data_IF_776833174600
#
_entry.id   IF_776833174600
#
_cell.length_a   1.000
_cell.length_b   1.000
_cell.length_c   1.000
_cell.angle_alpha   90.00
_cell.angle_beta   90.00
_cell.angle_gamma   90.00
#
_symmetry.space_group_name_H-M   'P 1'
#
loop_
_entity.id
_entity.type
_entity.pdbx_description
1 polymer ?
#
# COMPACT_ATOMS: atom_id res chain seq x y z
N UNK A 1 -42.95 11.08 10.08
CA UNK A 1 -42.30 9.87 9.57
C UNK A 1 -41.36 9.69 8.53
N UNK A 2 -40.10 10.58 8.73
CA UNK A 2 -38.80 10.43 7.92
C UNK A 2 -38.00 9.28 8.56
N UNK A 3 -38.18 9.04 10.15
CA UNK A 3 -36.96 8.69 10.58
C UNK A 3 -37.09 6.65 10.39
N UNK A 4 -38.12 6.32 9.47
CA UNK A 4 -38.05 5.26 9.12
C UNK A 4 -37.59 4.68 7.56
N UNK A 5 -36.95 5.84 6.92
CA UNK A 5 -36.44 5.60 5.57
C UNK A 5 -34.87 5.87 5.94
N UNK A 6 -34.38 6.46 6.53
CA UNK A 6 -32.76 5.74 6.98
C UNK A 6 -32.52 4.70 7.32
N UNK A 7 -33.52 4.11 8.09
CA UNK A 7 -33.02 2.95 8.79
C UNK A 7 -33.46 1.93 7.63
N UNK A 8 -33.99 2.12 6.28
CA UNK A 8 -34.17 0.79 5.88
C UNK A 8 -33.06 1.06 3.97
N UNK A 9 -32.33 2.24 4.50
CA UNK A 9 -31.11 2.42 3.23
C UNK A 9 -29.99 1.96 3.82
N UNK A 10 -30.09 2.09 5.35
CA UNK A 10 -28.42 0.91 5.78
C UNK A 10 -29.01 -0.46 6.31
N UNK A 11 -29.68 -0.86 6.03
CA UNK A 11 -30.47 -2.43 5.64
C UNK A 11 -30.09 -2.74 4.08
N UNK A 12 -30.18 -2.09 3.39
CA UNK A 12 -30.22 -2.54 1.84
C UNK A 12 -28.52 -2.54 1.39
N UNK A 13 -27.50 -1.36 1.92
CA UNK A 13 -26.36 -1.31 1.93
C UNK A 13 -25.44 -2.94 2.29
N UNK A 14 -25.95 -2.78 3.67
CA UNK A 14 -25.25 -4.50 4.21
C UNK A 14 -25.50 -5.19 3.75
N UNK A 15 -26.54 -5.68 2.68
CA UNK A 15 -27.62 -7.28 2.44
C UNK A 15 -26.42 -6.97 0.48
N UNK A 16 -25.73 -5.97 0.32
CA UNK A 16 -25.33 -6.24 -0.78
C UNK A 16 -23.94 -6.49 -1.47
N UNK A 17 -22.81 -6.16 0.07
CA UNK A 17 -21.61 -6.87 0.83
C UNK A 17 -21.59 -8.05 1.02
N UNK A 18 -22.55 -8.68 1.42
CA UNK A 18 -22.46 -10.23 1.18
C UNK A 18 -23.06 -10.93 0.73
N UNK A 19 -23.20 -10.35 -0.73
CA UNK A 19 -23.82 -11.29 -1.75
C UNK A 19 -22.69 -11.52 -2.94
N UNK A 20 -21.17 -11.35 -2.45
CA UNK A 20 -20.22 -11.37 -3.60
C UNK A 20 -19.30 -12.11 -3.28
N UNK A 21 -19.25 -13.63 -2.63
CA UNK A 21 -18.85 -14.65 -1.95
C UNK A 21 -20.15 -16.03 -1.71
N UNK A 22 -20.16 -16.16 -3.36
CA UNK A 22 -20.50 -17.62 -3.50
C UNK A 22 -20.39 -18.02 -5.01
N UNK A 23 -19.44 -18.18 -5.55
CA UNK A 23 -19.29 -19.34 -6.67
C UNK A 23 -18.42 -20.33 -6.42
N UNK A 24 -19.80 -21.44 -5.17
CA UNK A 24 -18.95 -22.73 -5.65
C UNK A 24 -19.65 -23.73 -6.67
N UNK A 25 -17.60 -24.04 -7.56
CA UNK A 25 -18.61 -24.63 -8.77
C UNK A 25 -18.54 -26.21 -8.40
N UNK A 26 -19.77 -26.39 -8.27
CA UNK A 26 -19.86 -28.39 -7.94
C UNK A 26 -19.36 -29.00 -9.38
N UNK A 27 -18.29 -29.67 -9.13
CA UNK A 27 -17.64 -30.68 -10.13
C UNK A 27 -17.56 -31.94 -9.27
N UNK A 28 -18.93 -32.75 -9.76
CA UNK A 28 -18.77 -34.64 -9.22
C UNK A 28 -17.92 -35.33 -10.54
N UNK A 29 -17.43 -36.14 -9.30
CA UNK A 29 -16.52 -36.93 -9.56
C UNK A 29 -16.98 -38.31 -10.58
N UNK A 30 -15.73 -38.18 -11.71
CA UNK A 30 -15.66 -39.25 -12.91
C UNK A 30 -14.50 -39.98 -12.30
N UNK A 31 -15.17 -41.60 -11.83
CA UNK A 31 -14.08 -42.61 -11.86
C UNK A 31 -13.80 -42.88 -13.46
N UNK A 32 -12.84 -43.16 -13.13
CA UNK A 32 -12.39 -44.25 -14.28
C UNK A 32 -11.05 -45.06 -14.14
N UNK A 33 -10.98 -46.31 -13.54
CA UNK A 33 -9.68 -47.18 -13.67
C UNK A 33 -9.33 -47.43 -15.42
N UNK A 34 -8.09 -47.59 -14.91
CA UNK A 34 -6.71 -48.52 -15.55
C UNK A 34 -5.90 -48.72 -15.25
N UNK A 35 -5.72 -49.87 -14.64
CA UNK A 35 -4.32 -50.22 -14.16
C UNK A 35 -3.90 -51.46 -15.62
N UNK A 36 -2.27 -51.53 -16.22
CA UNK A 36 -1.79 -52.50 -15.83
C UNK A 36 -0.36 -51.99 -15.52
N UNK A 37 1.12 -52.33 -14.76
CA UNK A 37 1.36 -53.45 -14.55
C UNK A 37 2.41 -53.37 -15.73
N UNK A 38 3.59 -53.74 -15.13
CA UNK A 38 4.99 -54.55 -15.75
C UNK A 38 5.95 -53.26 -16.50
N UNK A 39 7.13 -53.17 -16.42
CA UNK A 39 8.41 -53.83 -15.42
C UNK A 39 9.86 -53.39 -15.55
N UNK A 40 10.33 -53.81 -14.21
CA UNK A 40 11.81 -53.11 -14.33
C UNK A 40 12.56 -54.16 -15.84
N UNK A 41 13.54 -52.73 -16.36
CA UNK A 41 14.76 -53.50 -17.05
C UNK A 41 15.91 -52.20 -16.57
N UNK A 42 16.71 -52.48 -15.75
CA UNK A 42 18.29 -52.01 -16.24
C UNK A 42 19.11 -52.58 -16.88
N UNK A 43 19.77 -52.06 -17.51
CA UNK A 43 20.90 -51.78 -18.28
C UNK A 43 21.76 -50.57 -18.13
N UNK A 44 22.92 -51.08 -17.09
CA UNK A 44 24.60 -50.55 -17.55
C UNK A 44 25.15 -50.50 -18.61
N UNK A 45 25.90 -49.30 -19.18
CA UNK A 45 27.02 -49.42 -19.70
C UNK A 45 27.77 -47.92 -19.45
N UNK A 46 28.39 -48.02 -18.96
CA UNK A 46 30.18 -47.63 -18.81
C UNK A 46 30.37 -46.64 -20.09
N UNK A 47 31.84 -45.82 -19.85
CA UNK A 47 32.66 -45.13 -20.60
C UNK A 47 32.76 -44.21 -21.47
N UNK A 48 33.43 -43.17 -21.79
CA UNK A 48 34.75 -42.66 -21.17
C UNK A 48 34.87 -41.46 -20.84
N UNK A 49 36.01 -41.16 -20.05
CA UNK A 49 36.69 -39.96 -20.17
C UNK A 49 37.76 -39.39 -21.38
N UNK A 50 37.85 -38.45 -21.55
CA UNK A 50 38.60 -37.78 -22.32
C UNK A 50 39.06 -36.47 -21.70
N UNK A 51 40.28 -36.34 -21.58
CA UNK A 51 41.10 -34.77 -21.17
C UNK A 51 41.37 -34.04 -22.33
N UNK A 52 42.19 -32.83 -21.84
CA UNK A 52 43.00 -32.07 -22.03
C UNK A 52 41.85 -30.61 -22.82
N UNK A 53 42.09 -29.10 -22.65
CA UNK A 53 43.87 -28.61 -22.27
C UNK A 53 43.55 -27.13 -21.71
N UNK A 54 44.30 -27.21 -20.67
CA UNK A 54 44.69 -26.03 -20.25
C UNK A 54 45.17 -24.72 -20.81
N UNK A 55 44.98 -23.83 -21.55
CA UNK A 55 45.71 -22.68 -22.11
C UNK A 55 45.86 -21.57 -21.11
N UNK A 56 47.20 -21.41 -20.43
CA UNK A 56 47.72 -20.34 -19.63
C UNK A 56 48.04 -19.37 -20.73
N UNK A 57 47.66 -17.93 -20.88
CA UNK A 57 47.76 -16.81 -21.79
C UNK A 57 48.43 -15.86 -20.81
N UNK A 58 49.73 -16.02 -20.45
CA UNK A 58 49.97 -14.24 -20.13
C UNK A 58 49.73 -13.42 -21.66
N UNK A 59 49.33 -12.14 -21.38
CA UNK A 59 49.10 -11.20 -22.08
C UNK A 59 49.39 -9.95 -20.72
N UNK A 60 50.11 -9.49 -20.89
CA UNK A 60 50.66 -8.00 -19.99
C UNK A 60 50.09 -6.00 -20.81
N UNK A 61 49.67 -5.79 -19.93
CA UNK A 61 49.61 -4.18 -19.83
C UNK A 61 48.45 -3.73 -21.07
N UNK A 62 47.43 -3.15 -20.04
CA UNK A 62 47.42 -1.57 -20.31
C UNK A 62 46.22 -1.36 -20.01
N UNK A 63 45.57 -0.52 -18.60
CA UNK A 63 45.53 1.16 -19.05
C UNK A 63 44.10 0.99 -18.96
N UNK A 64 43.42 1.81 -18.02
CA UNK A 64 42.33 2.45 -17.49
C UNK A 64 40.97 1.50 -17.87
N UNK A 65 40.50 1.08 -16.92
CA UNK A 65 39.25 2.47 -16.54
C UNK A 65 38.69 1.31 -15.15
N UNK A 66 39.47 2.37 -13.97
CA UNK A 66 38.17 2.27 -12.76
C UNK A 66 36.67 2.90 -13.28
N UNK A 67 35.75 1.63 -13.64
CA UNK A 67 34.23 2.11 -13.92
C UNK A 67 33.95 2.33 -12.24
N UNK A 68 34.23 3.02 -11.46
CA UNK A 68 33.59 3.53 -10.54
C UNK A 68 32.25 3.01 -10.78
N UNK A 69 31.47 2.20 -10.11
CA UNK A 69 30.43 1.36 -10.61
C UNK A 69 29.35 1.58 -8.55
N UNK A 70 29.45 2.61 -8.27
CA UNK A 70 28.75 3.05 -7.23
C UNK A 70 29.09 4.71 -6.77
N UNK A 71 27.67 5.15 -7.53
CA UNK A 71 27.32 6.39 -6.80
C UNK A 71 25.91 6.99 -7.14
N UNK A 72 25.45 6.35 -8.37
CA UNK A 72 23.74 6.61 -8.55
C UNK A 72 22.77 6.45 -7.88
N UNK A 73 22.90 5.48 -6.84
CA UNK A 73 21.44 4.88 -6.00
C UNK A 73 21.71 6.01 -5.03
N UNK A 74 22.89 6.29 -4.36
CA UNK A 74 23.00 6.84 -2.78
C UNK A 74 22.58 8.42 -2.89
N UNK A 75 22.40 8.41 -4.03
CA UNK A 75 22.04 10.24 -4.42
C UNK A 75 20.10 10.11 -4.38
N UNK A 76 19.73 9.15 -5.34
CA UNK A 76 18.22 9.02 -5.37
C UNK A 76 17.61 8.51 -4.02
N UNK A 77 18.01 7.80 -3.03
CA UNK A 77 17.56 7.43 -1.99
C UNK A 77 17.92 8.29 -1.13
N UNK A 78 19.13 9.11 -1.02
CA UNK A 78 19.23 10.38 0.04
C UNK A 78 17.46 11.18 -0.64
N UNK A 79 17.60 11.62 -2.03
CA UNK A 79 16.59 12.70 -2.42
C UNK A 79 15.42 11.94 -2.13
N UNK A 80 14.85 10.69 -2.19
CA UNK A 80 13.28 10.50 -1.32
C UNK A 80 13.04 10.63 -0.25
N UNK A 81 13.85 10.09 0.43
CA UNK A 81 14.09 10.34 2.45
C UNK A 81 14.40 11.82 2.47
N UNK A 82 14.56 12.86 2.18
CA UNK A 82 14.43 13.82 2.09
C UNK A 82 12.81 14.44 1.85
N UNK A 83 12.58 14.21 0.76
CA UNK A 83 10.93 14.43 0.59
C UNK A 83 9.79 13.76 1.50
N UNK A 84 10.17 12.53 2.02
CA UNK A 84 9.66 12.06 3.05
C UNK A 84 9.20 12.95 4.25
N UNK A 85 10.12 13.38 4.65
CA UNK A 85 11.20 13.99 5.40
C UNK A 85 10.29 15.25 5.51
N UNK A 86 10.68 16.13 4.45
CA UNK A 86 10.14 17.65 4.42
C UNK A 86 8.50 17.68 4.08
N UNK A 87 8.20 16.92 3.13
CA UNK A 87 6.79 16.50 3.01
C UNK A 87 5.80 16.08 4.18
N UNK A 88 6.52 15.30 5.53
CA UNK A 88 5.68 14.90 6.74
C UNK A 88 4.97 13.77 6.18
N UNK A 89 5.54 12.92 5.26
CA UNK A 89 4.37 11.74 4.97
C UNK A 89 3.86 11.10 6.13
N UNK A 90 4.59 10.47 6.60
CA UNK A 90 4.19 9.98 7.91
C UNK A 90 3.94 10.73 9.13
N UNK A 91 3.12 11.80 9.40
CA UNK A 91 2.67 12.87 10.30
C UNK A 91 1.93 12.58 10.43
N UNK A 92 1.19 11.78 11.72
CA UNK A 92 -0.18 11.92 12.57
C UNK A 92 -1.12 13.09 11.31
N UNK A 93 -2.45 12.89 11.27
CA UNK A 93 -3.42 13.59 10.91
C UNK A 93 -4.86 13.13 11.13
N UNK A 94 -5.42 14.04 10.91
CA UNK A 94 -6.86 13.83 10.87
C UNK A 94 -7.75 14.96 10.10
N UNK A 95 -8.57 13.81 9.39
CA UNK A 95 -9.28 14.68 8.31
C UNK A 95 -10.64 14.51 7.75
N UNK A 96 -11.19 15.65 7.68
CA UNK A 96 -12.69 16.07 8.18
C UNK A 96 -13.37 16.78 6.78
N UNK A 97 -14.79 15.96 6.22
CA UNK A 97 -15.50 16.50 5.17
C UNK A 97 -16.94 17.07 5.73
N UNK A 98 -17.23 18.05 4.62
CA UNK A 98 -18.12 18.75 5.51
C UNK A 98 -19.85 18.36 5.50
N UNK A 99 -20.32 17.79 6.95
CA UNK A 99 -21.70 16.64 6.84
C UNK A 99 -21.53 15.73 6.05
N UNK A 100 -20.04 15.32 5.47
CA UNK A 100 -20.56 14.10 4.88
C UNK A 100 -19.87 12.47 4.98
N UNK A 101 -18.97 12.50 6.43
CA UNK A 101 -18.81 11.72 7.20
C UNK A 101 -17.55 11.02 6.34
N UNK A 102 -16.90 11.43 5.48
CA UNK A 102 -15.50 11.18 4.61
C UNK A 102 -14.58 12.17 5.29
N UNK A 103 -13.00 11.23 5.14
CA UNK A 103 -12.32 12.08 6.37
C UNK A 103 -11.23 11.08 6.30
N UNK A 104 -10.21 10.77 7.09
CA UNK A 104 -9.36 9.63 7.31
C UNK A 104 -8.66 10.74 8.11
N UNK A 105 -8.19 9.56 9.14
CA UNK A 105 -7.43 9.67 10.44
C UNK A 105 -6.40 8.79 10.45
N UNK A 106 -5.10 9.39 10.90
CA UNK A 106 -4.09 8.27 10.87
C UNK A 106 -3.14 8.80 11.94
N UNK A 107 -2.73 7.62 12.80
CA UNK A 107 -1.72 7.65 13.49
C UNK A 107 -0.75 6.91 13.55
N UNK A 108 0.56 7.29 13.41
CA UNK A 108 1.42 5.99 13.20
C UNK A 108 2.44 5.67 14.31
N UNK A 109 2.02 4.48 14.35
CA UNK A 109 3.14 3.33 15.17
C UNK A 109 4.17 2.86 14.96
N UNK A 110 4.33 2.94 13.75
CA UNK A 110 6.00 2.46 13.41
C UNK A 110 6.34 3.20 11.70
N UNK A 111 7.40 3.46 11.51
CA UNK A 111 8.01 3.68 10.54
C UNK A 111 9.68 3.35 10.03
N UNK A 112 10.24 2.40 9.20
CA UNK A 112 10.97 1.93 9.29
C UNK A 112 11.68 2.29 7.73
N UNK A 113 12.72 1.38 7.08
CA UNK A 113 13.02 2.31 6.12
C UNK A 113 11.74 1.68 4.78
N UNK A 114 11.74 0.40 4.93
CA UNK A 114 10.97 -0.30 3.83
C UNK A 114 9.57 -0.48 4.28
N UNK A 115 8.79 -0.20 5.51
CA UNK A 115 7.29 0.23 6.06
C UNK A 115 7.20 1.01 6.97
N UNK A 116 5.30 1.74 6.88
CA UNK A 116 5.02 2.13 8.15
C UNK A 116 3.81 1.50 8.47
N UNK A 117 3.39 1.82 9.51
CA UNK A 117 2.01 0.97 10.46
C UNK A 117 1.48 2.43 10.97
N UNK A 118 0.69 2.46 10.60
CA UNK A 118 -0.72 3.35 10.94
C UNK A 118 -1.82 2.78 11.42
N UNK A 119 -2.30 3.44 12.69
CA UNK A 119 -3.74 2.72 12.92
C UNK A 119 -4.35 4.33 12.53
N UNK A 120 -6.14 4.46 11.93
CA UNK A 120 -6.49 5.29 11.74
C UNK A 120 -8.15 4.54 12.07
N UNK A 121 -8.62 5.69 10.64
CA UNK A 121 -10.55 5.13 10.40
C UNK A 121 -10.36 5.97 8.85
N UNK A 122 -11.45 5.29 8.74
CA UNK A 122 -12.21 5.71 7.61
C UNK A 122 -13.54 6.42 7.80
N UNK A 123 -13.83 7.28 7.61
CA UNK A 123 -15.06 8.35 8.01
C UNK A 123 -14.70 8.00 9.30
N UNK A 124 -16.17 8.68 9.50
CA UNK A 124 -16.12 9.10 11.32
C UNK A 124 -16.63 7.34 11.82
N UNK A 125 -16.06 6.62 11.63
CA UNK A 125 -17.02 4.97 11.90
C UNK A 125 -16.24 3.54 11.88
N UNK A 126 -15.32 3.58 11.15
CA UNK A 126 -14.57 2.17 10.97
C UNK A 126 -13.09 2.54 11.47
N UNK A 127 -12.67 2.14 12.47
CA UNK A 127 -11.10 1.85 12.92
C UNK A 127 -10.60 1.00 11.87
N UNK A 128 -9.09 1.60 11.19
CA UNK A 128 -8.64 0.98 10.38
C UNK A 128 -6.94 0.33 10.39
N UNK A 129 -6.03 -0.52 10.35
CA UNK A 129 -4.94 -0.53 10.27
C UNK A 129 -4.32 -0.26 8.71
N UNK A 130 -3.40 0.50 8.54
CA UNK A 130 -2.82 0.42 7.59
C UNK A 130 -1.41 -0.18 7.21
N UNK A 131 -0.82 -0.49 6.57
CA UNK A 131 0.80 -0.60 6.02
C UNK A 131 1.15 -0.54 5.17
N UNK A 132 1.97 0.42 4.95
CA UNK A 132 2.60 1.10 4.00
C UNK A 132 3.64 0.54 3.47
N UNK A 133 4.12 0.32 2.41
CA UNK A 133 5.25 0.15 1.25
C UNK A 133 6.24 1.01 0.90
N UNK A 134 7.46 1.29 1.09
CA UNK A 134 8.05 2.41 0.98
C UNK A 134 9.18 1.83 -0.09
N UNK A 135 9.13 2.26 -1.28
CA UNK A 135 9.98 2.11 -2.66
C UNK A 135 10.68 2.98 -2.76
N UNK A 136 11.77 2.71 -2.67
CA UNK A 136 12.91 3.81 -2.44
C UNK A 136 13.26 3.43 -4.40
N UNK A 137 13.17 2.28 -5.11
CA UNK A 137 13.53 2.20 -5.93
C UNK A 137 12.61 3.18 -6.87
N UNK A 138 11.35 3.00 -7.10
CA UNK A 138 10.66 3.97 -7.71
C UNK A 138 9.88 5.39 -7.20
N UNK A 139 10.53 5.49 -5.87
CA UNK A 139 10.23 7.17 -5.13
C UNK A 139 8.46 6.94 -4.54
N UNK A 140 8.35 6.09 -4.35
CA UNK A 140 7.19 5.83 -3.89
C UNK A 140 6.67 5.28 -2.47
N UNK A 141 5.32 5.87 -2.11
CA UNK A 141 4.43 5.06 -1.15
C UNK A 141 3.54 4.45 -1.19
N UNK A 142 3.05 3.48 -1.30
CA UNK A 142 2.30 2.58 -1.43
C UNK A 142 1.39 1.89 -0.39
N UNK A 143 -0.01 1.95 -0.33
CA UNK A 143 -0.58 0.89 0.57
C UNK A 143 -0.63 -0.66 0.26
N UNK A 144 0.06 -1.52 1.31
CA UNK A 144 0.27 -2.20 0.75
C UNK A 144 -0.98 -3.18 1.29
N UNK A 145 -1.34 -3.09 2.88
CA UNK A 145 -2.52 -3.84 3.49
C UNK A 145 -2.76 -2.47 3.99
N UNK A 146 -4.64 -2.86 4.13
CA UNK A 146 -5.54 -2.08 4.92
C UNK A 146 -6.47 -3.26 5.66
N UNK A 147 -7.28 -3.12 6.76
CA UNK A 147 -7.56 -4.18 7.73
C UNK A 147 -8.34 -3.24 8.11
N UNK A 148 -9.55 -3.71 8.68
CA UNK A 148 -10.99 -2.77 9.24
C UNK A 148 -11.35 -3.96 10.75
N UNK A 149 -12.25 -3.00 11.05
CA UNK A 149 -12.45 -3.40 12.19
C UNK A 149 -13.78 -4.25 12.09
N UNK A 150 -13.41 -5.67 13.08
CA UNK A 150 -14.60 -6.47 12.44
C UNK A 150 -13.82 -7.76 11.93
N UNK A 151 -12.46 -7.28 10.93
CA UNK A 151 -12.03 -8.68 10.04
C UNK A 151 -10.81 -9.49 11.21
N UNK A 152 -10.75 -10.53 10.71
CA UNK A 152 -9.65 -11.27 11.63
C UNK A 152 -8.32 -10.63 12.04
N UNK A 153 -7.93 -10.02 11.09
CA UNK A 153 -6.39 -9.85 10.57
C UNK A 153 -6.42 -8.59 11.89
N UNK A 154 -7.42 -7.67 11.36
CA UNK A 154 -7.82 -6.23 12.62
C UNK A 154 -7.51 -6.80 13.58
N UNK A 155 -8.25 -7.37 14.30
CA UNK A 155 -7.89 -7.84 15.68
C UNK A 155 -6.42 -8.80 16.31
N UNK A 156 -6.17 -9.22 15.87
CA UNK A 156 -4.44 -9.66 15.35
C UNK A 156 -3.69 -8.53 15.47
N UNK A 157 -3.51 -7.87 14.78
CA UNK A 157 -3.08 -6.36 14.86
C UNK A 157 -3.37 -5.54 15.98
N UNK A 158 -4.29 -5.36 16.61
CA UNK A 158 -5.07 -4.88 17.41
C UNK A 158 -4.27 -5.61 18.96
N UNK A 159 -4.33 -6.91 19.22
CA UNK A 159 -3.83 -7.97 20.17
C UNK A 159 -2.46 -7.55 20.45
N UNK A 160 -1.72 -7.50 19.36
CA UNK A 160 -0.37 -7.63 19.01
C UNK A 160 -0.05 -6.47 19.35
N UNK A 161 0.09 -5.32 19.27
CA UNK A 161 -0.13 -3.97 19.49
C UNK A 161 -0.03 -4.15 21.14
N UNK A 162 -1.17 -3.89 21.45
CA UNK A 162 -1.42 -4.20 23.21
C UNK A 162 -1.20 -4.97 24.08
N UNK A 163 -0.49 -6.11 23.56
CA UNK A 163 0.08 -7.11 24.08
C UNK A 163 1.61 -6.67 24.37
N UNK A 164 1.81 -5.38 24.19
CA UNK A 164 3.19 -4.48 24.29
C UNK A 164 4.16 -5.48 23.54
N UNK A 165 3.91 -6.46 22.22
CA UNK A 165 4.83 -6.55 20.89
C UNK A 165 4.82 -5.03 20.41
N UNK A 166 6.50 -4.96 20.35
CA UNK A 166 7.08 -4.00 19.32
C UNK A 166 6.47 -3.76 17.81
N UNK A 167 6.15 -2.19 17.82
CA UNK A 167 5.06 -1.67 16.74
C UNK A 167 6.19 -2.43 15.55
N UNK A 168 7.37 -2.38 15.44
CA UNK A 168 8.00 -2.90 14.27
C UNK A 168 7.64 -4.41 14.10
N UNK A 169 8.10 -5.14 15.47
CA UNK A 169 7.50 -6.74 14.86
C UNK A 169 6.25 -7.01 14.55
N UNK A 170 5.40 -5.95 14.72
CA UNK A 170 3.60 -6.19 14.00
C UNK A 170 3.80 -5.80 12.80
N UNK A 171 4.84 -4.72 12.44
CA UNK A 171 5.08 -3.96 10.88
C UNK A 171 5.46 -5.18 10.54
N UNK A 172 6.43 -6.39 10.79
CA UNK A 172 7.16 -6.96 10.34
C UNK A 172 6.35 -8.58 9.71
N UNK A 173 5.71 -8.65 10.80
CA UNK A 173 4.75 -9.45 10.70
C UNK A 173 3.31 -9.53 9.40
N UNK A 174 2.57 -7.96 9.74
CA UNK A 174 2.00 -7.77 8.28
C UNK A 174 2.37 -7.68 7.17
N UNK A 175 3.85 -7.02 6.92
CA UNK A 175 4.54 -7.25 5.79
C UNK A 175 4.80 -9.03 5.10
N UNK A 176 4.84 -9.54 5.91
CA UNK A 176 5.12 -11.22 5.45
C UNK A 176 3.40 -11.92 5.04
N UNK A 177 2.04 -10.66 4.95
CA UNK A 177 1.23 -11.36 4.51
C UNK A 177 1.03 -10.81 3.31
N UNK A 178 0.08 -11.96 2.47
CA UNK A 178 -0.88 -11.71 1.23
C UNK A 178 -1.47 -10.03 0.72
N UNK A 179 -0.38 -8.85 0.11
CA UNK A 179 -0.76 -7.90 0.14
C UNK A 179 -2.32 -7.50 -0.53
N UNK A 180 -3.39 -6.87 0.21
CA UNK A 180 -4.60 -6.79 -0.21
C UNK A 180 -5.05 -5.46 -0.57
N UNK A 181 -4.21 -4.74 -1.23
CA UNK A 181 -4.23 -3.41 -1.06
C UNK A 181 -2.78 -2.89 -2.38
N UNK A 182 -3.20 -2.06 -3.15
CA UNK A 182 -2.33 -1.46 -4.24
C UNK A 182 -2.55 -0.28 -4.93
N UNK A 183 -2.44 0.99 -3.38
CA UNK A 183 -2.91 2.23 -3.82
C UNK A 183 -1.86 3.36 -3.80
N UNK A 184 -1.68 4.38 -4.26
CA UNK A 184 -0.55 5.10 -4.45
C UNK A 184 -0.94 6.26 -3.35
N UNK A 185 -0.43 6.29 -2.26
CA UNK A 185 -0.38 7.14 -1.04
C UNK A 185 0.78 8.60 -1.43
N UNK A 186 1.96 8.65 -1.60
CA UNK A 186 2.95 9.72 -2.35
C UNK A 186 3.48 9.23 -2.93
N UNK A 187 4.08 9.90 -4.24
CA UNK A 187 5.07 10.02 -4.99
C UNK A 187 6.20 10.99 -5.37
N UNK A 188 7.02 10.85 -5.14
CA UNK A 188 8.55 12.01 -5.49
C UNK A 188 8.05 13.24 -6.79
N UNK A 189 7.20 12.04 -7.83
CA UNK A 189 7.04 13.16 -9.13
C UNK A 189 5.69 14.29 -8.93
N UNK A 190 4.95 13.76 -7.88
CA UNK A 190 3.86 14.58 -7.49
C UNK A 190 4.74 15.84 -6.94
N UNK A 191 5.86 16.06 -6.60
CA UNK A 191 6.34 16.98 -5.80
C UNK A 191 7.02 18.26 -6.50
N UNK A 192 6.90 17.42 -8.25
CA UNK A 192 7.32 18.25 -9.92
C UNK A 192 6.39 19.13 -10.51
N UNK A 193 5.00 18.82 -9.79
CA UNK A 193 3.84 19.10 -10.67
C UNK A 193 2.98 19.77 -9.37
N UNK A 194 3.65 20.70 -8.57
CA UNK A 194 2.73 21.50 -7.42
C UNK A 194 1.23 22.14 -8.03
N UNK A 195 0.04 22.21 -7.34
CA UNK A 195 -1.01 22.72 -7.43
C UNK A 195 -1.30 24.06 -6.36
N UNK A 196 -2.02 24.77 -6.78
CA UNK A 196 -2.19 26.00 -6.51
C UNK A 196 -3.32 25.62 -5.75
N UNK A 197 -3.98 25.35 -4.01
CA UNK A 197 -4.75 25.20 -3.59
C UNK A 197 -5.28 26.03 -2.88
N UNK A 198 -6.64 26.27 -2.30
CA UNK A 198 -7.14 27.00 -1.20
C UNK A 198 -7.62 26.00 -0.06
N UNK A 199 -7.21 26.34 1.13
CA UNK A 199 -7.20 26.02 2.44
C UNK A 199 -7.88 27.13 3.30
N UNK A 200 -7.96 27.04 4.25
CA UNK A 200 -8.44 27.80 5.24
C UNK A 200 -8.70 29.47 4.78
N UNK A 201 -9.17 29.43 4.06
CA UNK A 201 -9.36 31.26 3.19
C UNK A 201 -7.91 32.03 2.39
N UNK A 202 -6.85 30.53 2.91
CA UNK A 202 -5.28 30.70 2.41
C UNK A 202 -4.94 30.26 1.11
N UNK A 203 -4.59 30.55 0.03
CA UNK A 203 -3.77 30.20 -0.81
C UNK A 203 -2.30 29.62 -0.61
N UNK A 204 -2.28 28.35 -1.18
CA UNK A 204 -0.84 27.59 -1.13
C UNK A 204 -0.77 26.54 -2.08
N UNK A 205 0.90 25.96 -2.24
CA UNK A 205 0.88 25.28 -3.21
C UNK A 205 1.10 23.64 -2.44
N UNK A 206 0.23 22.88 -3.16
CA UNK A 206 0.90 21.75 -2.33
C UNK A 206 0.75 20.25 -3.41
N UNK A 207 1.39 19.16 -3.38
CA UNK A 207 1.82 18.05 -4.38
C UNK A 207 0.58 17.63 -4.39
N UNK A 208 -0.26 17.39 -5.45
CA UNK A 208 -1.18 16.26 -5.68
C UNK A 208 -0.47 14.94 -6.20
N UNK A 209 -0.94 14.43 -5.17
CA UNK A 209 -1.79 12.27 -5.34
C UNK A 209 -2.71 12.02 -5.91
N UNK A 210 -2.84 11.67 -7.14
CA UNK A 210 -3.64 11.26 -7.90
C UNK A 210 -3.83 9.43 -7.21
N UNK A 211 -5.18 9.31 -6.84
CA UNK A 211 -5.40 7.48 -6.81
C UNK A 211 -6.27 6.71 -7.94
N UNK A 212 -5.87 5.93 -8.07
CA UNK A 212 -7.04 4.97 -9.93
C UNK A 212 -8.20 5.50 -9.12
N UNK A 213 -8.40 5.78 -8.19
CA UNK A 213 -10.09 5.65 -7.52
C UNK A 213 -10.68 6.64 -7.45
N UNK A 214 -9.97 8.23 -8.10
CA UNK A 214 -10.62 9.42 -7.86
C UNK A 214 -10.41 9.85 -6.66
N UNK A 215 -9.32 9.60 -5.79
CA UNK A 215 -9.38 10.15 -5.03
C UNK A 215 -7.85 10.96 -4.83
N UNK A 216 -7.52 12.32 -4.85
CA UNK A 216 -6.48 13.09 -4.78
C UNK A 216 -6.56 13.81 -3.34
N UNK A 217 -5.01 13.14 -3.27
CA UNK A 217 -4.21 13.72 -1.66
C UNK A 217 -3.31 15.14 -2.38
N UNK A 218 -3.69 16.09 -0.99
CA UNK A 218 -2.39 17.09 -1.18
C UNK A 218 -1.75 16.91 -0.07
N UNK A 219 -0.38 16.82 -0.48
CA UNK A 219 0.57 16.85 0.73
C UNK A 219 1.36 18.84 0.34
N UNK A 220 1.63 19.24 1.51
CA UNK A 220 2.35 20.57 1.70
C UNK A 220 3.40 20.41 2.63
N UNK A 221 4.52 20.48 2.12
CA UNK A 221 6.08 20.75 2.96
C UNK A 221 5.34 21.29 4.38
N UNK A 222 6.22 20.95 5.40
CA UNK A 222 6.40 21.47 6.67
C UNK A 222 5.33 20.85 7.14
N UNK A 223 3.84 20.57 6.49
CA UNK A 223 2.78 20.19 7.09
C UNK A 223 2.88 18.65 7.22
N UNK A 224 2.75 17.89 6.09
CA UNK A 224 1.90 16.82 5.77
C UNK A 224 0.84 16.76 4.88
N UNK A 225 -0.28 15.89 5.21
CA UNK A 225 -1.48 15.83 4.22
C UNK A 225 -2.32 17.02 4.44
N UNK A 226 -2.57 17.91 4.07
CA UNK A 226 -3.15 18.86 3.79
C UNK A 226 -5.22 18.59 3.76
N UNK A 227 -5.19 17.87 2.87
CA UNK A 227 -6.37 17.65 2.23
C UNK A 227 -6.76 16.60 1.42
N UNK A 228 -7.62 16.09 1.37
CA UNK A 228 -8.52 14.95 0.03
C UNK A 228 -9.46 15.53 -0.29
N UNK A 229 -9.17 15.08 -2.07
CA UNK A 229 -10.16 15.46 -2.52
C UNK A 229 -10.64 14.41 -3.53
N UNK A 230 -12.16 14.31 -3.09
CA UNK A 230 -12.75 12.59 -3.57
C UNK A 230 -13.73 12.94 -5.16
N UNK A 231 -13.42 12.34 -6.29
CA UNK A 231 -14.41 12.66 -7.47
C UNK A 231 -14.80 11.33 -8.19
N UNK A 232 -14.19 10.22 -7.57
CA UNK A 232 -14.84 8.96 -8.18
C UNK A 232 -16.24 9.10 -7.97
N UNK A 233 -17.31 8.15 -9.34
CA UNK A 233 -18.50 7.60 -9.68
C UNK A 233 -18.80 7.89 -8.38
N UNK A 234 -18.70 6.88 -7.44
CA UNK A 234 -19.77 6.68 -6.20
C UNK A 234 -19.94 7.86 -5.05
N UNK A 235 -18.99 8.73 -5.60
CA UNK A 235 -19.00 10.36 -4.32
C UNK A 235 -20.13 11.33 -5.16
N UNK A 236 -19.79 11.14 -6.93
CA UNK A 236 -21.17 11.74 -7.77
C UNK A 236 -22.21 11.33 -7.40
N UNK A 237 -22.34 10.35 -7.00
CA UNK A 237 -23.78 9.54 -7.48
C UNK A 237 -24.63 9.65 -5.70
N UNK A 238 -23.38 9.82 -4.55
CA UNK A 238 -23.98 10.07 -3.56
C UNK A 238 -24.36 11.63 -2.64
N UNK A 239 -23.15 12.28 -3.36
CA UNK A 239 -23.24 13.61 -2.92
C UNK A 239 -23.28 14.65 -3.69
N UNK A 240 -23.56 14.04 -5.02
CA UNK A 240 -23.74 15.11 -5.89
C UNK A 240 -23.07 15.82 -6.60
N UNK A 241 -21.28 15.77 -6.55
CA UNK A 241 -20.37 15.90 -7.42
C UNK A 241 -19.11 15.90 -6.29
N UNK A 242 -17.98 16.26 -6.57
CA UNK A 242 -16.90 16.39 -5.44
C UNK A 242 -17.29 16.80 -4.25
N UNK A 243 -16.34 15.96 -3.00
CA UNK A 243 -15.93 16.15 -1.86
C UNK A 243 -14.89 16.84 -1.33
N UNK A 244 -14.59 17.59 -0.48
CA UNK A 244 -13.05 17.49 -0.27
C UNK A 244 -13.18 17.32 1.72
N UNK A 245 -12.30 16.82 1.82
CA UNK A 245 -12.47 16.52 3.69
C UNK A 245 -11.13 17.39 3.84
N UNK A 246 -10.78 18.30 4.90
CA UNK A 246 -9.27 19.05 4.90
C UNK A 246 -9.32 19.10 6.19
N UNK A 247 -7.66 19.10 6.74
CA UNK A 247 -7.04 18.63 7.61
C UNK A 247 -7.52 19.50 8.87
N UNK A 248 -7.66 19.10 9.68
CA UNK A 248 -8.20 19.42 11.32
C UNK A 248 -6.91 19.56 11.97
N UNK A 249 -6.33 21.37 12.17
CA UNK A 249 -5.12 21.39 12.86
C UNK A 249 -4.99 21.24 14.04
N UNK A 250 -6.67 20.87 14.51
CA UNK A 250 -6.35 20.75 16.27
C UNK A 250 -5.60 19.58 16.64
N UNK A 251 -5.86 18.54 15.76
CA UNK A 251 -5.46 17.42 16.07
C UNK A 251 -3.48 17.36 15.64
N UNK A 252 -2.93 17.03 16.80
CA UNK A 252 -1.13 17.21 17.05
C UNK A 252 -0.19 16.28 15.86
#
# INVERSE_FOLDING_TARGET
>A
MMKKVAALIFCILLAFINTACTTETEEEPNSHENSPDHGVDVEQSDDTSDNGEVNVGETDMTGADLKESSNDNDEDEERFESLINNYKIFSSHETEGPGTGLGEGMEFHSVTDQHALAEGHEGHAVAVYHLFDIDHDNEEVRFQHTTREGEITFNDVEYRLEENEDPEEVTAWLAGQESNRDELYFSADAVEELETITYEEETMEAAPVEENTGTIRYFKEDVGLLKIRYTGEQVEDVFGGEITAERNNDFP
#
